data_IF_132708733267
#
_entry.id   IF_132708733267
#
_cell.length_a   1.000
_cell.length_b   1.000
_cell.length_c   1.000
_cell.angle_alpha   90.00
_cell.angle_beta   90.00
_cell.angle_gamma   90.00
#
_symmetry.space_group_name_H-M   'P 1'
#
loop_
_entity.id
_entity.type
_entity.pdbx_description
1 polymer ?
#
# COMPACT_ATOMS: atom_id res chain seq x y z
N UNK A 1 4.36 -0.13 25.21
CA UNK A 1 2.79 0.44 24.74
C UNK A 1 2.73 -0.82 23.41
N UNK A 2 1.72 -1.00 23.54
CA UNK A 2 1.10 -1.95 23.01
C UNK A 2 0.67 -1.15 21.61
N UNK A 3 0.83 -1.68 20.27
CA UNK A 3 0.23 -0.75 19.53
C UNK A 3 -1.48 -0.91 18.83
N UNK A 4 -1.91 0.34 18.63
CA UNK A 4 -3.28 0.56 18.53
C UNK A 4 -3.94 -0.11 17.07
N UNK A 5 -5.28 0.32 16.99
CA UNK A 5 -5.78 -0.36 16.17
C UNK A 5 -5.59 0.36 15.00
N UNK A 6 -5.18 1.73 14.79
CA UNK A 6 -5.21 2.38 13.84
C UNK A 6 -3.58 2.55 12.94
N UNK A 7 -3.14 2.29 13.89
CA UNK A 7 -1.49 2.19 13.76
C UNK A 7 -1.25 0.19 12.88
N UNK A 8 -2.16 -0.56 13.45
CA UNK A 8 -2.01 -1.54 12.83
C UNK A 8 -2.74 -1.57 11.64
N UNK A 9 -4.15 -0.90 11.53
CA UNK A 9 -4.21 -1.53 9.73
C UNK A 9 -3.51 -0.23 9.17
N UNK A 10 -2.39 0.93 9.50
CA UNK A 10 -1.46 1.21 8.53
C UNK A 10 -0.57 0.53 8.31
N UNK A 11 0.16 -0.13 9.40
CA UNK A 11 1.41 -0.68 9.13
C UNK A 11 1.05 -1.87 8.36
N UNK A 12 -0.29 -2.23 8.39
CA UNK A 12 -0.65 -3.49 7.86
C UNK A 12 -0.56 -3.58 5.66
N UNK A 13 -1.60 -2.27 5.70
CA UNK A 13 -1.68 -1.40 4.18
C UNK A 13 -0.39 -1.29 3.42
N UNK A 14 0.73 -0.43 4.26
CA UNK A 14 1.99 -0.39 4.18
C UNK A 14 2.63 -1.73 3.93
N UNK A 15 2.71 -2.77 5.13
CA UNK A 15 2.88 -4.11 4.24
C UNK A 15 2.60 -4.18 2.96
N UNK A 16 1.31 -4.40 2.30
CA UNK A 16 0.60 -5.05 1.32
C UNK A 16 0.82 -4.06 0.15
N UNK A 17 0.85 -2.84 0.51
CA UNK A 17 1.27 -2.07 -0.84
C UNK A 17 3.21 -2.58 -0.74
N UNK A 18 4.04 -2.81 -0.05
CA UNK A 18 5.33 -3.27 -0.14
C UNK A 18 5.27 -4.70 -0.87
N UNK A 19 4.51 -5.11 -0.45
CA UNK A 19 4.79 -6.98 -0.96
C UNK A 19 4.25 -6.95 -2.30
N UNK A 20 3.26 -6.09 -2.38
CA UNK A 20 2.80 -6.10 -3.72
C UNK A 20 3.51 -5.27 -4.95
N UNK A 21 3.87 -4.27 -4.23
CA UNK A 21 4.68 -3.44 -5.09
C UNK A 21 4.21 -2.36 -5.45
N UNK A 22 2.78 -2.23 -5.03
CA UNK A 22 2.06 -0.91 -5.82
C UNK A 22 1.96 0.09 -4.78
N UNK A 23 1.61 1.37 -5.55
CA UNK A 23 1.79 3.00 -4.74
C UNK A 23 0.46 3.08 -4.51
N UNK A 24 0.48 4.21 -3.39
CA UNK A 24 -0.75 4.76 -2.82
C UNK A 24 -1.34 5.37 -3.79
N UNK A 25 -1.36 5.29 -5.24
CA UNK A 25 -2.30 6.37 -5.75
C UNK A 25 -3.52 4.81 -6.55
N UNK A 26 -2.21 2.99 -6.85
CA UNK A 26 -3.51 2.35 -7.38
C UNK A 26 -4.29 1.59 -6.28
N UNK A 27 -3.60 1.82 -5.36
CA UNK A 27 -4.72 1.44 -3.70
C UNK A 27 -5.79 2.66 -3.94
N UNK A 28 -5.25 3.77 -3.88
CA UNK A 28 -6.62 5.14 -3.67
C UNK A 28 -7.74 4.88 -5.20
N UNK A 29 -7.43 4.27 -6.36
CA UNK A 29 -7.97 3.94 -7.35
C UNK A 29 -8.91 2.85 -7.06
N UNK A 30 -8.72 1.74 -6.16
CA UNK A 30 -9.48 0.80 -5.51
C UNK A 30 -10.37 1.17 -4.76
N UNK A 31 -10.23 1.97 -3.79
CA UNK A 31 -10.65 3.09 -3.09
C UNK A 31 -11.85 3.98 -3.05
N UNK A 32 -11.52 4.01 -4.83
CA UNK A 32 -12.46 5.60 -5.30
C UNK A 32 -11.84 6.93 -4.40
N UNK A 33 -10.85 7.03 -4.30
CA UNK A 33 -10.42 8.36 -3.88
C UNK A 33 -9.37 8.84 -4.36
N UNK A 34 -8.99 10.33 -3.76
CA UNK A 34 -7.76 10.93 -4.27
C UNK A 34 -6.56 10.28 -3.07
N UNK A 35 -5.20 10.12 -4.49
CA UNK A 35 -3.89 9.61 -3.29
C UNK A 35 -3.43 10.14 -2.31
N UNK A 36 -4.24 11.92 -2.06
CA UNK A 36 -4.00 12.37 -0.85
C UNK A 36 -4.42 12.22 0.54
N UNK A 37 -6.11 11.63 0.25
CA UNK A 37 -6.59 10.81 1.22
C UNK A 37 -5.90 9.85 1.55
N UNK A 38 -5.38 8.93 1.04
CA UNK A 38 -4.89 7.38 0.94
C UNK A 38 -3.72 8.35 2.04
N UNK A 39 -2.70 8.72 1.27
CA UNK A 39 -1.77 9.49 2.33
C UNK A 39 -1.71 10.08 3.68
N UNK A 40 -3.01 11.17 4.16
CA UNK A 40 -3.47 11.55 5.31
C UNK A 40 -3.62 10.03 5.74
N UNK A 41 -4.58 9.07 5.25
CA UNK A 41 -5.05 7.61 6.14
C UNK A 41 -3.38 7.06 6.61
N UNK A 42 -2.27 7.28 5.62
CA UNK A 42 -1.42 6.34 6.11
C UNK A 42 -0.58 7.18 6.95
N UNK A 43 -0.20 8.74 7.01
CA UNK A 43 0.48 9.67 8.10
C UNK A 43 -0.60 9.40 9.54
N UNK A 44 -1.83 9.38 9.83
CA UNK A 44 -2.63 9.05 10.55
C UNK A 44 -3.63 10.38 11.14
N UNK A 45 -3.03 11.22 9.77
CA UNK A 45 -4.04 12.64 9.66
C UNK A 45 -5.16 12.28 9.29
N UNK A 46 -5.81 11.09 8.91
CA UNK A 46 -7.07 11.10 9.06
C UNK A 46 -7.59 9.54 9.18
N UNK A 47 -8.51 8.73 9.71
CA UNK A 47 -8.91 7.74 10.33
C UNK A 47 -8.97 6.57 8.64
N UNK A 48 -8.80 5.57 9.18
CA UNK A 48 -9.45 4.61 8.48
C UNK A 48 -10.68 3.81 8.78
N UNK A 49 -12.03 4.17 8.07
CA UNK A 49 -13.26 3.38 8.06
C UNK A 49 -13.41 2.19 8.11
N UNK A 50 -14.08 1.08 8.25
CA UNK A 50 -14.04 -0.26 8.45
C UNK A 50 -14.74 -0.40 6.75
N UNK A 51 -15.22 0.17 6.42
CA UNK A 51 -16.11 0.24 5.23
C UNK A 51 -14.28 0.41 4.50
N UNK A 52 -13.32 1.14 4.41
CA UNK A 52 -12.70 0.83 3.44
C UNK A 52 -10.97 0.36 3.99
N UNK A 53 -11.77 -1.13 5.10
CA UNK A 53 -10.51 -1.65 5.45
C UNK A 53 -11.54 -2.92 4.74
N UNK A 54 -12.88 -2.99 4.26
CA UNK A 54 -13.20 -4.40 3.31
C UNK A 54 -12.95 -4.19 1.83
N UNK A 55 -13.11 -2.78 1.68
CA UNK A 55 -12.13 -2.63 0.24
C UNK A 55 -10.52 -2.77 -0.17
N UNK A 56 -9.52 -2.33 1.38
CA UNK A 56 -8.32 -3.16 0.97
C UNK A 56 -8.53 -4.27 0.73
N UNK A 57 -9.46 -5.34 1.93
CA UNK A 57 -9.29 -6.30 2.04
C UNK A 57 -9.64 -7.15 0.70
N UNK A 58 -10.57 -7.17 0.03
CA UNK A 58 -10.99 -7.42 -1.32
C UNK A 58 -10.06 -6.98 -2.22
N UNK A 59 -9.59 -5.80 -2.10
CA UNK A 59 -8.42 -5.42 -3.60
C UNK A 59 -7.56 -6.33 -3.12
N UNK A 60 -6.90 -6.62 -1.94
CA UNK A 60 -5.34 -7.55 -1.77
C UNK A 60 -5.88 -8.98 -1.70
N UNK A 61 -7.20 -9.38 -2.10
CA UNK A 61 -7.56 -10.83 -1.80
C UNK A 61 -7.61 -11.62 -0.46
N UNK A 62 -7.47 -10.89 0.65
CA UNK A 62 -7.11 -11.61 1.97
C UNK A 62 -8.82 -11.22 2.76
N UNK A 63 -8.95 -12.00 3.88
CA UNK A 63 -9.72 -11.68 4.47
C UNK A 63 -9.49 -10.00 5.43
N UNK A 64 -10.83 -9.83 5.95
CA UNK A 64 -10.35 -8.31 6.93
C UNK A 64 -10.45 -8.41 7.98
N UNK A 65 -10.19 -10.36 8.86
CA UNK A 65 -9.48 -10.32 9.85
C UNK A 65 -8.00 -10.29 10.50
N UNK A 66 -7.43 -10.68 8.38
CA UNK A 66 -5.94 -10.62 8.39
C UNK A 66 -5.78 -9.80 8.21
N UNK A 67 -6.25 -8.75 7.84
CA UNK A 67 -5.61 -7.38 7.71
C UNK A 67 -6.06 -6.26 9.40
N UNK A 68 -7.15 -7.05 9.96
CA UNK A 68 -7.17 -6.14 11.66
C UNK A 68 -6.05 -7.25 12.59
N UNK A 69 -5.54 -8.28 11.97
CA UNK A 69 -4.63 -8.98 12.56
C UNK A 69 -3.17 -8.13 12.65
N UNK A 70 -3.25 -7.50 11.83
CA UNK A 70 -1.75 -6.61 11.35
C UNK A 70 -1.08 -6.87 10.34
N UNK A 71 0.32 -6.18 9.80
CA UNK A 71 1.41 -6.04 9.17
C UNK A 71 1.71 -7.79 8.59
N UNK A 72 1.98 -8.80 9.60
CA UNK A 72 2.99 -10.26 9.48
C UNK A 72 1.76 -10.71 8.86
N UNK A 73 0.21 -10.58 9.37
CA UNK A 73 -0.52 -11.68 8.79
C UNK A 73 -1.07 -11.41 7.42
N UNK A 74 -1.26 -10.17 7.10
CA UNK A 74 -2.06 -9.54 6.08
C UNK A 74 -0.68 -9.69 4.82
N UNK A 75 0.37 -9.52 5.23
CA UNK A 75 1.80 -10.05 4.46
C UNK A 75 1.35 -11.16 3.54
N UNK A 76 1.08 -12.32 4.87
CA UNK A 76 1.14 -14.44 4.93
C UNK A 76 -0.01 -14.07 3.85
N UNK A 77 -1.13 -13.46 4.44
CA UNK A 77 -2.05 -14.00 3.49
C UNK A 77 -2.21 -13.51 2.07
N UNK A 78 -1.43 -12.80 1.59
CA UNK A 78 -1.73 -11.87 0.51
C UNK A 78 -1.23 -12.87 -0.59
N UNK A 79 -2.09 -13.12 -1.71
CA UNK A 79 -2.25 -14.10 -2.52
C UNK A 79 -0.49 -14.25 -3.58
N UNK A 80 -0.20 -15.48 -3.90
CA UNK A 80 1.00 -15.49 -4.26
C UNK A 80 1.49 -14.65 -6.01
N UNK A 81 0.24 -14.64 -6.77
CA UNK A 81 0.05 -13.91 -8.14
C UNK A 81 0.18 -12.50 -7.72
N UNK A 82 -0.08 -11.83 -6.44
CA UNK A 82 -0.36 -10.37 -6.37
C UNK A 82 1.04 -9.76 -5.47
N UNK A 83 1.89 -11.20 -5.10
CA UNK A 83 3.56 -10.87 -4.55
C UNK A 83 3.83 -9.59 -5.83
N UNK A 84 4.80 -8.86 -5.19
CA UNK A 84 6.00 -8.21 -5.99
C UNK A 84 6.99 -9.83 -6.87
N UNK A 85 7.42 -10.11 -7.60
CA UNK A 85 8.24 -10.79 -8.05
C UNK A 85 9.65 -9.60 -8.07
N UNK A 86 10.65 -10.86 -7.15
CA UNK A 86 12.07 -10.10 -7.10
C UNK A 86 12.52 -10.39 -8.21
N UNK A 87 12.84 -9.12 -9.23
CA UNK A 87 13.35 -9.29 -10.29
C UNK A 87 13.28 -8.09 -11.67
N UNK A 88 12.46 -7.59 -11.39
CA UNK A 88 12.06 -6.22 -11.96
C UNK A 88 12.72 -4.89 -11.07
N UNK A 89 13.61 -4.89 -11.02
CA UNK A 89 14.19 -3.29 -10.46
C UNK A 89 14.09 -2.77 -12.12
N UNK A 90 12.98 -1.76 -12.24
CA UNK A 90 13.25 -0.64 -13.62
C UNK A 90 14.20 0.01 -13.53
N UNK A 91 15.34 0.31 -13.71
CA UNK A 91 16.59 1.48 -13.68
C UNK A 91 16.17 2.32 -14.82
N UNK A 92 14.52 2.48 -14.99
CA UNK A 92 15.05 3.41 -16.31
C UNK A 92 14.48 5.13 -15.79
N UNK A 93 16.46 5.60 -14.87
CA UNK A 93 16.38 6.94 -15.13
C UNK A 93 16.54 7.44 -16.37
N UNK A 94 15.68 8.34 -17.26
CA UNK A 94 16.04 8.96 -18.55
C UNK A 94 17.11 9.52 -18.25
N UNK A 95 18.51 9.34 -19.20
CA UNK A 95 19.47 9.80 -19.56
C UNK A 95 19.12 11.53 -20.48
N UNK A 96 18.80 12.82 -19.60
CA UNK A 96 18.90 14.07 -20.26
C UNK A 96 20.49 15.06 -20.61
N UNK A 97 20.83 13.84 -21.82
CA UNK A 97 21.49 15.28 -22.91
C UNK A 97 21.55 16.40 -22.99
N UNK A 98 21.04 17.05 -23.68
CA UNK A 98 22.55 18.43 -23.16
C UNK A 98 22.23 19.80 -23.60
N UNK A 99 22.89 20.95 -23.88
CA UNK A 99 24.40 21.28 -23.70
C UNK A 99 24.31 22.91 -23.43
N UNK A 100 25.54 23.22 -23.71
CA UNK A 100 25.66 24.85 -23.47
C UNK A 100 26.91 25.54 -23.54
N UNK A 101 27.95 25.57 -24.31
CA UNK A 101 28.71 26.20 -25.00
C UNK A 101 28.21 27.61 -25.25
N UNK A 102 28.98 29.06 -24.82
CA UNK A 102 29.23 29.95 -25.23
C UNK A 102 30.27 30.73 -24.08
#
# INVERSE_FOLDING_TARGET
MSMSLEERVRSAVAALLHAAGESQTELAGALGVSQAQVSRRQSGAAAWSLADCEVVAAHYGIDVLDLLAGPTRAAEALPAGRRRVPGRQTTARPAAVADGDV
#
